data_IF_881752219767
#
_entry.id   IF_881752219767
#
_cell.length_a   1.000
_cell.length_b   1.000
_cell.length_c   1.000
_cell.angle_alpha   90.00
_cell.angle_beta   90.00
_cell.angle_gamma   90.00
#
_symmetry.space_group_name_H-M   'P 1'
#
loop_
_entity.id
_entity.type
_entity.pdbx_description
1 polymer ?
#
# COMPACT_ATOMS: atom_id res chain seq x y z
N UNK A 1 5.94 -26.70 -13.26
CA UNK A 1 6.24 -26.50 -11.40
C UNK A 1 5.51 -25.49 -10.68
N UNK A 2 4.05 -25.51 -11.61
CA UNK A 2 3.07 -24.75 -10.65
C UNK A 2 2.05 -25.72 -10.12
N UNK A 3 1.91 -26.61 -11.03
CA UNK A 3 1.11 -28.04 -10.17
C UNK A 3 0.76 -28.44 -9.10
N UNK A 4 2.06 -28.33 -8.46
CA UNK A 4 2.93 -28.63 -6.73
C UNK A 4 2.61 -28.27 -5.72
N UNK A 5 2.41 -26.31 -6.59
CA UNK A 5 1.89 -25.50 -5.63
C UNK A 5 0.27 -25.76 -5.50
N UNK A 6 -0.28 -25.79 -6.18
CA UNK A 6 -1.76 -25.62 -6.38
C UNK A 6 -2.51 -26.91 -5.60
N UNK A 7 -1.41 -28.40 -5.84
CA UNK A 7 -2.39 -29.00 -4.68
C UNK A 7 -1.78 -28.60 -3.48
N UNK A 8 -0.84 -28.42 -3.49
CA UNK A 8 -0.72 -28.30 -1.93
C UNK A 8 -1.45 -27.01 -1.17
N UNK A 9 -2.31 -25.91 -1.67
CA UNK A 9 -3.38 -25.22 -1.38
C UNK A 9 -4.28 -25.87 -1.21
N UNK A 10 -4.91 -26.66 -2.64
CA UNK A 10 -5.62 -27.08 -2.44
C UNK A 10 -6.49 -28.38 -1.43
N UNK A 11 -5.38 -29.04 -0.85
CA UNK A 11 -5.01 -29.38 0.28
C UNK A 11 -5.29 -28.87 1.73
N UNK A 12 -4.61 -27.99 2.17
CA UNK A 12 -5.14 -26.48 2.79
C UNK A 12 -6.64 -26.05 3.13
N UNK A 13 -7.07 -25.71 1.47
CA UNK A 13 -8.67 -25.61 1.68
C UNK A 13 -9.89 -26.09 2.35
N UNK A 14 -9.17 -27.67 1.86
CA UNK A 14 -10.22 -28.73 2.33
C UNK A 14 -10.40 -29.06 3.68
N UNK A 15 -9.41 -28.89 4.41
CA UNK A 15 -9.43 -28.68 6.14
C UNK A 15 -9.78 -27.59 6.14
N UNK A 16 -10.05 -26.58 5.90
CA UNK A 16 -10.70 -24.91 6.61
C UNK A 16 -12.13 -24.95 6.93
N UNK A 17 -12.60 -26.41 6.53
CA UNK A 17 -14.51 -26.58 6.82
C UNK A 17 -14.50 -26.90 8.34
N UNK A 18 -13.87 -27.59 9.04
CA UNK A 18 -13.62 -28.50 10.28
C UNK A 18 -13.00 -27.25 11.25
N UNK A 19 -12.15 -26.53 11.10
CA UNK A 19 -11.77 -25.45 11.62
C UNK A 19 -11.61 -24.08 10.73
N UNK A 20 -12.27 -23.18 11.74
CA UNK A 20 -12.28 -21.65 10.95
C UNK A 20 -11.01 -21.15 11.60
N UNK A 21 -9.53 -21.67 11.53
CA UNK A 21 -8.38 -21.02 11.68
C UNK A 21 -8.31 -20.05 10.35
N UNK A 22 -8.58 -18.90 10.14
CA UNK A 22 -8.44 -17.70 9.40
C UNK A 22 -6.74 -17.76 9.68
N UNK A 23 -6.01 -18.62 8.37
CA UNK A 23 -4.82 -17.81 9.04
C UNK A 23 -4.23 -16.66 9.07
N UNK A 24 -4.18 -16.41 9.91
CA UNK A 24 -3.81 -14.87 9.68
C UNK A 24 -2.12 -14.71 9.60
N UNK A 25 -1.82 -14.60 8.30
CA UNK A 25 -0.59 -14.53 7.80
C UNK A 25 0.58 -13.35 8.33
N UNK A 26 1.31 -13.34 9.23
CA UNK A 26 1.81 -12.07 9.51
C UNK A 26 3.02 -12.56 8.92
N UNK A 27 3.66 -11.36 8.16
CA UNK A 27 4.55 -11.36 7.12
C UNK A 27 5.50 -10.27 7.92
N UNK A 28 7.36 -10.96 8.30
CA UNK A 28 7.62 -9.75 9.07
C UNK A 28 8.55 -9.16 7.29
N UNK A 29 7.52 -8.16 6.65
CA UNK A 29 8.54 -7.23 5.59
C UNK A 29 9.64 -6.73 6.04
N UNK A 30 10.99 -6.57 5.69
CA UNK A 30 11.85 -6.24 5.56
C UNK A 30 12.62 -6.05 4.55
N UNK A 31 12.67 -4.38 4.64
CA UNK A 31 13.54 -3.90 3.40
C UNK A 31 15.13 -4.13 3.99
N UNK A 32 15.13 -5.02 2.60
CA UNK A 32 16.42 -5.55 2.30
C UNK A 32 17.62 -4.45 1.40
N UNK A 33 18.85 -3.55 1.73
CA UNK A 33 19.55 -3.10 1.03
C UNK A 33 19.88 -1.84 1.90
N UNK A 34 20.88 -1.23 1.36
CA UNK A 34 21.34 0.44 1.95
C UNK A 34 20.41 1.55 1.46
N UNK A 35 19.48 1.91 2.67
CA UNK A 35 18.53 2.98 2.05
C UNK A 35 19.82 3.86 1.81
N UNK A 36 20.04 4.64 0.58
CA UNK A 36 20.65 4.98 -0.01
C UNK A 36 19.65 6.30 0.06
N UNK A 37 20.24 7.49 0.52
CA UNK A 37 19.69 9.11 0.62
C UNK A 37 18.67 9.14 -1.02
N UNK A 38 18.83 8.43 -1.46
CA UNK A 38 18.05 8.36 -2.98
C UNK A 38 16.73 7.50 -2.74
N UNK A 39 16.35 7.02 -1.85
CA UNK A 39 15.34 6.18 -1.88
C UNK A 39 14.26 7.28 -0.52
N UNK A 40 14.63 8.53 -0.63
CA UNK A 40 13.72 9.50 -0.14
C UNK A 40 13.34 9.92 -1.43
N UNK A 41 12.03 9.71 -1.61
CA UNK A 41 11.50 10.26 -3.14
C UNK A 41 11.71 12.09 -2.56
N UNK A 42 12.13 12.80 -3.72
CA UNK A 42 12.92 13.80 -3.70
C UNK A 42 11.24 14.91 -3.25
N UNK A 43 9.81 14.35 -3.71
CA UNK A 43 8.83 15.57 -4.14
C UNK A 43 7.74 14.89 -3.59
N UNK A 44 8.06 13.64 -2.54
CA UNK A 44 6.71 13.61 -1.61
C UNK A 44 6.77 11.94 -1.94
N UNK A 45 6.19 11.61 -0.66
CA UNK A 45 5.75 9.06 -0.47
C UNK A 45 4.80 9.28 -1.39
N UNK A 46 3.64 9.74 -1.56
CA UNK A 46 2.76 9.51 -2.40
C UNK A 46 1.93 9.84 -3.78
N UNK A 47 1.25 9.09 -4.08
CA UNK A 47 0.76 9.11 -5.49
C UNK A 47 -0.66 9.97 -5.70
N UNK A 48 -0.94 10.32 -6.56
CA UNK A 48 -2.42 10.73 -6.77
C UNK A 48 -3.27 9.84 -7.53
N UNK A 49 -4.19 9.53 -6.57
CA UNK A 49 -5.50 8.02 -7.24
C UNK A 49 -5.92 8.36 -8.46
N UNK A 50 -6.14 9.30 -9.13
CA UNK A 50 -6.69 9.94 -10.33
C UNK A 50 -5.86 9.87 -11.64
N UNK A 51 -4.32 10.48 -11.32
CA UNK A 51 -4.00 11.07 -12.42
C UNK A 51 -2.33 10.24 -12.48
N UNK A 52 -1.87 9.27 -11.16
CA UNK A 52 -1.21 8.96 -11.09
C UNK A 52 0.23 9.58 -10.19
N UNK A 53 0.29 10.79 -10.84
CA UNK A 53 1.59 12.07 -10.46
C UNK A 53 1.91 11.96 -8.90
N UNK A 54 3.20 11.72 -9.25
CA UNK A 54 3.46 12.49 -7.40
C UNK A 54 3.14 13.19 -6.74
N UNK A 55 2.27 13.21 -5.40
CA UNK A 55 2.27 14.06 -5.00
C UNK A 55 3.24 14.91 -4.14
N UNK A 56 3.75 16.25 -4.33
CA UNK A 56 4.33 16.85 -3.36
C UNK A 56 4.32 16.59 -2.20
N UNK A 57 5.19 16.95 -1.12
CA UNK A 57 5.22 17.31 0.25
C UNK A 57 4.04 18.37 0.92
N UNK A 58 2.91 17.82 2.24
CA UNK A 58 2.10 18.43 2.46
C UNK A 58 2.47 19.91 2.55
N UNK A 59 1.25 20.71 2.23
CA UNK A 59 1.29 21.76 2.43
C UNK A 59 -0.21 22.37 2.89
N UNK A 60 -0.05 22.93 3.94
CA UNK A 60 -0.96 23.56 4.95
C UNK A 60 -2.26 22.71 5.27
N UNK A 61 -2.05 21.51 5.27
CA UNK A 61 -2.70 20.08 6.34
C UNK A 61 -3.25 19.76 4.95
N UNK A 62 -3.01 19.91 4.11
CA UNK A 62 -3.52 19.11 2.66
C UNK A 62 -2.18 18.50 1.36
N UNK A 63 -2.52 17.71 1.09
CA UNK A 63 -2.11 17.50 -0.25
C UNK A 63 -2.41 17.82 -1.98
N UNK A 64 -2.22 18.66 -2.60
CA UNK A 64 -2.55 18.80 -3.75
C UNK A 64 -1.61 18.10 -5.13
N UNK A 65 -2.23 17.90 -6.19
CA UNK A 65 -1.97 17.61 -7.00
C UNK A 65 -1.58 18.40 -8.03
N UNK A 66 -0.65 18.58 -8.50
CA UNK A 66 0.36 19.07 -9.88
C UNK A 66 -0.16 18.97 -10.70
N UNK A 67 -0.54 17.58 -10.98
CA UNK A 67 -1.47 17.36 -12.49
C UNK A 67 -2.82 17.62 -12.63
N UNK A 68 -3.53 17.02 -12.21
CA UNK A 68 -5.15 17.21 -11.72
C UNK A 68 -5.78 17.90 -10.96
N UNK A 69 -5.12 18.60 -9.81
CA UNK A 69 -5.40 19.96 -9.30
C UNK A 69 -6.66 19.17 -8.27
N UNK A 70 -6.55 17.92 -8.38
CA UNK A 70 -7.22 17.61 -6.47
C UNK A 70 -6.50 18.03 -5.38
N UNK A 71 -7.32 18.16 -4.33
CA UNK A 71 -6.93 18.71 -3.33
C UNK A 71 -7.60 17.57 -1.84
N UNK A 72 -6.07 16.77 -1.70
CA UNK A 72 -6.51 15.57 -0.33
C UNK A 72 -6.65 16.37 1.08
N UNK A 73 -7.18 16.54 2.11
CA UNK A 73 -7.09 16.87 3.59
C UNK A 73 -6.27 15.85 4.19
N UNK A 74 -5.78 16.92 5.08
CA UNK A 74 -5.10 16.09 6.14
C UNK A 74 -5.85 15.84 7.70
N UNK A 75 -6.68 14.92 8.05
CA UNK A 75 -7.90 15.07 9.36
C UNK A 75 -7.16 14.04 10.58
N UNK A 76 -6.64 14.84 11.51
CA UNK A 76 -5.69 14.02 12.57
C UNK A 76 -4.46 13.49 12.12
N UNK A 77 -3.84 14.43 11.23
CA UNK A 77 -2.58 13.15 10.87
C UNK A 77 -3.07 12.23 9.73
N UNK A 78 -4.26 12.00 9.43
CA UNK A 78 -4.78 11.07 8.08
C UNK A 78 -4.65 11.59 6.91
N UNK A 79 -4.03 11.27 6.00
CA UNK A 79 -4.32 11.27 4.41
C UNK A 79 -5.34 11.00 4.58
N UNK A 80 -6.51 11.98 4.10
CA UNK A 80 -8.34 11.19 3.33
C UNK A 80 -7.64 11.69 1.92
N UNK A 81 -7.85 10.16 1.43
CA UNK A 81 -7.83 9.92 -0.11
C UNK A 81 -9.23 9.57 -0.33
N UNK A 82 -10.28 9.41 0.01
CA UNK A 82 -11.64 8.70 -0.34
C UNK A 82 -12.95 9.96 -1.03
N UNK A 83 -12.64 11.22 -0.28
CA UNK A 83 -13.75 12.07 -1.37
C UNK A 83 -12.98 12.73 -2.46
N UNK A 84 -12.95 11.92 -3.85
CA UNK A 84 -12.80 12.56 -5.13
C UNK A 84 -13.68 12.58 -5.69
#
# INVERSE_FOLDING_TARGET
PTTLLVALDSIAQLTGNWWQLTPSVFVKSTAKGKISDQSQAPNGFFRCPVCERELPDETQGALRCPGCGKVWPIRDQIYDFRDS
#
